data_IF_042339540922
#
_entry.id   IF_042339540922
#
_cell.length_a   1.000
_cell.length_b   1.000
_cell.length_c   1.000
_cell.angle_alpha   90.00
_cell.angle_beta   90.00
_cell.angle_gamma   90.00
#
_symmetry.space_group_name_H-M   'P 1'
#
loop_
_entity.id
_entity.type
_entity.pdbx_description
1 polymer ?
#
# COMPACT_ATOMS: atom_id res chain seq x y z
N UNK A 1 8.53 18.29 -2.61
CA UNK A 1 7.86 17.41 -3.55
C UNK A 1 8.29 16.12 -2.81
N UNK A 2 7.11 15.45 -2.20
CA UNK A 2 7.05 14.18 -1.20
C UNK A 2 7.52 13.19 -2.21
N UNK A 3 8.75 12.09 -1.29
CA UNK A 3 9.54 10.94 -2.28
C UNK A 3 8.41 10.65 -2.65
N UNK A 4 8.60 9.53 -4.08
CA UNK A 4 8.30 8.89 -4.35
C UNK A 4 8.17 7.37 -3.82
N UNK A 5 7.03 6.64 -3.99
CA UNK A 5 7.74 4.78 -3.01
C UNK A 5 8.38 4.08 -3.95
N UNK A 6 8.97 4.30 -4.88
CA UNK A 6 9.41 3.35 -5.77
C UNK A 6 10.77 4.18 -5.02
N UNK A 7 10.81 5.09 -5.08
CA UNK A 7 12.28 6.32 -4.39
C UNK A 7 12.40 5.70 -2.97
N UNK A 8 11.72 5.84 -2.26
CA UNK A 8 11.51 5.44 -0.70
C UNK A 8 12.42 4.44 -0.70
N UNK A 9 11.97 3.23 -1.84
CA UNK A 9 12.49 1.84 -1.37
C UNK A 9 13.79 1.57 -2.18
N UNK A 10 14.29 1.90 -2.99
CA UNK A 10 15.60 2.48 -3.32
C UNK A 10 16.82 2.61 -2.59
N UNK A 11 16.30 4.12 -1.88
CA UNK A 11 17.14 4.46 -1.32
C UNK A 11 17.21 4.33 0.36
N UNK A 12 16.31 3.27 0.63
CA UNK A 12 16.50 3.11 2.49
C UNK A 12 17.63 1.93 2.35
N UNK A 13 17.98 1.33 1.47
CA UNK A 13 18.79 0.07 2.03
C UNK A 13 18.57 -0.67 2.82
N UNK A 14 17.50 -0.68 3.23
CA UNK A 14 17.06 -1.73 4.59
C UNK A 14 15.01 -1.78 4.01
N UNK A 15 14.84 -3.07 4.80
CA UNK A 15 13.44 -3.31 4.94
C UNK A 15 12.71 -2.13 5.18
N UNK A 16 10.97 -1.10 4.51
CA UNK A 16 10.60 -0.38 4.56
C UNK A 16 9.55 -1.08 5.78
N UNK A 17 9.21 0.21 6.80
CA UNK A 17 8.52 -0.27 7.77
C UNK A 17 6.68 0.86 7.78
N UNK A 18 6.05 0.35 7.42
CA UNK A 18 4.82 1.29 7.45
C UNK A 18 4.03 0.77 8.12
N UNK A 19 2.64 1.09 7.99
CA UNK A 19 1.68 1.13 8.98
C UNK A 19 0.47 1.41 8.28
N UNK A 20 -1.34 0.80 8.65
CA UNK A 20 -2.29 1.19 8.07
C UNK A 20 -2.81 2.28 8.73
N UNK A 21 -3.56 3.30 8.01
CA UNK A 21 -4.09 4.51 8.49
C UNK A 21 -6.22 4.28 7.96
N UNK A 22 -6.09 3.98 9.38
CA UNK A 22 -8.27 3.99 9.52
C UNK A 22 -9.04 5.01 9.88
N UNK A 23 -8.13 5.40 10.98
CA UNK A 23 -8.83 6.61 11.45
C UNK A 23 -9.09 7.61 10.66
N UNK A 24 -10.68 8.14 10.45
CA UNK A 24 -10.51 9.47 9.48
C UNK A 24 -10.00 10.60 10.22
N UNK A 25 -9.01 11.21 11.06
CA UNK A 25 -8.33 11.78 11.37
C UNK A 25 -7.12 12.25 11.21
N UNK A 26 -6.59 13.34 10.82
CA UNK A 26 -5.14 14.02 10.81
C UNK A 26 -4.37 13.87 11.71
N UNK A 27 -4.74 14.00 13.16
CA UNK A 27 -3.90 13.68 14.33
C UNK A 27 -3.58 12.17 14.18
N UNK A 28 -4.25 11.34 13.63
CA UNK A 28 -3.60 9.56 13.43
C UNK A 28 -2.78 9.72 12.72
N UNK A 29 -2.20 10.52 11.55
CA UNK A 29 -1.53 10.21 10.16
C UNK A 29 -0.06 11.39 10.74
N UNK A 30 -0.22 12.22 11.86
CA UNK A 30 0.58 13.31 12.37
C UNK A 30 1.40 12.51 13.55
N UNK A 31 0.83 11.85 14.29
CA UNK A 31 1.00 10.77 15.31
C UNK A 31 2.05 9.07 14.88
N UNK A 32 1.39 8.85 13.69
CA UNK A 32 2.24 7.59 13.22
C UNK A 32 3.32 8.27 12.09
N UNK A 33 3.48 9.62 11.71
CA UNK A 33 4.69 9.94 11.05
C UNK A 33 5.80 9.99 12.06
N UNK A 34 5.24 10.75 13.16
CA UNK A 34 6.26 11.14 14.07
C UNK A 34 7.13 9.82 14.89
N UNK A 35 6.27 8.74 14.90
CA UNK A 35 6.44 7.07 16.03
C UNK A 35 7.84 7.23 14.75
N UNK A 36 7.76 7.67 13.29
CA UNK A 36 8.90 7.49 12.56
C UNK A 36 8.92 6.01 11.78
N UNK A 37 7.60 6.08 11.00
CA UNK A 37 7.79 4.95 10.17
C UNK A 37 7.86 5.10 8.79
N UNK A 38 8.39 4.40 7.58
CA UNK A 38 9.07 5.01 6.62
C UNK A 38 8.03 5.29 5.66
N UNK A 39 6.77 4.93 5.79
CA UNK A 39 5.77 5.30 4.76
C UNK A 39 3.99 4.80 5.55
N UNK A 40 3.19 5.64 5.17
CA UNK A 40 1.76 4.74 5.67
C UNK A 40 1.33 4.45 4.31
N UNK A 41 -0.10 3.84 4.60
CA UNK A 41 -1.30 2.93 3.58
C UNK A 41 -2.49 3.80 4.50
N UNK A 42 -3.23 4.39 3.94
CA UNK A 42 -4.72 4.65 3.88
C UNK A 42 -5.23 3.85 3.50
N UNK A 43 -6.28 3.07 4.46
CA UNK A 43 -7.27 2.05 3.96
C UNK A 43 -8.77 2.54 3.52
N UNK A 44 -9.29 2.67 2.02
CA UNK A 44 -10.35 2.45 2.00
C UNK A 44 -11.15 1.56 1.63
N UNK A 45 -10.65 0.18 2.16
CA UNK A 45 -11.09 -1.08 1.48
C UNK A 45 -11.48 -1.61 3.20
N UNK A 46 -11.38 -1.54 3.84
CA UNK A 46 -11.71 -1.97 5.40
C UNK A 46 -11.73 -1.14 6.22
N UNK A 47 -12.31 0.28 5.53
CA UNK A 47 -12.45 1.55 6.62
C UNK A 47 -13.37 2.79 5.81
N UNK A 48 -14.68 3.25 6.95
CA UNK A 48 -15.16 4.13 6.20
C UNK A 48 -14.67 5.46 5.49
N UNK A 49 -13.51 5.21 4.89
CA UNK A 49 -12.66 6.64 4.39
C UNK A 49 -13.40 6.44 2.89
N UNK A 50 -13.76 7.85 2.71
CA UNK A 50 -14.24 8.28 1.25
C UNK A 50 -13.00 8.67 0.43
N UNK A 51 -13.22 9.83 -0.90
CA UNK A 51 -11.75 10.36 -1.03
C UNK A 51 -11.64 11.61 -0.54
N UNK A 52 -12.94 12.38 -0.15
CA UNK A 52 -12.52 13.70 0.21
C UNK A 52 -11.79 13.15 1.58
N UNK A 53 -11.99 12.20 2.97
CA UNK A 53 -11.11 11.94 3.85
C UNK A 53 -9.51 11.50 3.31
N UNK A 54 -9.69 11.06 2.33
CA UNK A 54 -8.44 10.61 1.89
C UNK A 54 -7.12 11.89 1.76
N UNK A 55 -8.26 12.63 0.77
CA UNK A 55 -7.80 13.98 0.57
C UNK A 55 -6.89 14.54 1.59
N UNK A 56 -7.44 14.76 2.87
CA UNK A 56 -7.48 15.22 3.98
C UNK A 56 -5.38 14.75 5.08
N UNK A 57 -6.13 13.00 4.77
CA UNK A 57 -5.07 12.58 5.35
C UNK A 57 -3.46 12.52 4.86
N UNK A 58 -3.79 12.96 3.20
CA UNK A 58 -2.78 13.07 2.59
C UNK A 58 -2.32 14.26 2.15
N UNK A 59 -3.09 14.89 3.01
CA UNK A 59 -2.60 16.42 2.85
C UNK A 59 -1.62 16.84 3.95
N UNK A 60 -1.98 15.79 5.43
CA UNK A 60 -1.30 15.84 6.66
C UNK A 60 -0.27 15.31 6.33
N UNK A 61 -0.27 13.69 5.78
CA UNK A 61 1.19 12.95 5.22
C UNK A 61 2.08 13.77 5.04
N UNK A 62 1.39 14.84 3.19
CA UNK A 62 2.59 15.44 3.04
C UNK A 62 3.05 16.70 3.82
N UNK A 63 2.73 17.07 4.85
CA UNK A 63 3.03 17.75 5.65
C UNK A 63 4.27 17.41 6.75
N UNK A 64 3.85 16.20 6.85
CA UNK A 64 5.19 15.94 8.02
C UNK A 64 6.17 14.99 6.37
N UNK A 65 6.09 15.16 5.44
CA UNK A 65 7.30 14.44 4.35
C UNK A 65 6.82 13.41 4.20
N UNK A 66 6.07 12.12 5.05
CA UNK A 66 5.56 10.77 5.00
C UNK A 66 5.06 10.64 3.81
N UNK A 67 5.90 9.94 2.69
CA UNK A 67 5.35 9.05 2.06
C UNK A 67 3.88 8.01 1.91
N UNK A 68 2.99 8.33 1.10
CA UNK A 68 1.72 7.94 1.92
C UNK A 68 0.89 7.20 0.38
N UNK A 69 0.58 5.88 0.88
CA UNK A 69 0.40 4.68 -0.22
C UNK A 69 -1.57 4.65 -0.14
N UNK A 70 -1.89 4.57 -0.90
CA UNK A 70 -3.91 4.31 -0.82
C UNK A 70 -3.80 2.77 -0.85
N UNK A 71 -4.49 2.41 -0.09
CA UNK A 71 -5.26 0.69 -0.14
C UNK A 71 -7.01 1.61 -1.11
N UNK A 72 -7.06 1.49 -2.29
CA UNK A 72 -8.38 1.35 -3.01
C UNK A 72 -9.21 0.36 -2.42
N UNK A 73 -10.44 0.60 -3.30
CA UNK A 73 -11.70 -0.50 -1.99
C UNK A 73 -11.65 -1.38 -3.23
N UNK A 74 -11.57 -0.99 -4.19
CA UNK A 74 -11.38 -2.25 -5.41
C UNK A 74 -10.84 -1.46 -6.86
N UNK A 75 -11.04 -2.64 -7.83
CA UNK A 75 -9.97 -1.61 -9.04
C UNK A 75 -10.84 -0.79 -9.85
N UNK A 76 -11.74 -0.13 -9.18
CA UNK A 76 -11.99 1.03 -10.23
C UNK A 76 -11.63 1.73 -10.57
N UNK A 77 -11.09 1.91 -12.12
CA UNK A 77 -10.42 3.15 -12.70
C UNK A 77 -10.77 4.59 -11.97
N UNK A 78 -11.84 5.17 -11.88
CA UNK A 78 -12.19 6.53 -11.39
C UNK A 78 -11.68 6.47 -9.92
N UNK A 79 -12.03 5.88 -9.14
CA UNK A 79 -11.26 5.88 -7.44
C UNK A 79 -9.96 5.85 -7.79
N UNK A 80 -9.15 5.01 -8.53
CA UNK A 80 -8.16 4.67 -8.47
C UNK A 80 -7.29 6.17 -9.19
N UNK A 81 -7.84 7.25 -9.84
CA UNK A 81 -7.45 8.30 -10.68
C UNK A 81 -7.63 9.34 -9.41
N UNK A 82 -8.69 9.37 -8.67
CA UNK A 82 -9.01 10.45 -7.96
C UNK A 82 -8.15 10.74 -6.88
N UNK A 83 -7.92 9.03 -6.12
CA UNK A 83 -6.76 9.13 -5.45
C UNK A 83 -5.08 9.58 -5.69
N UNK A 84 -5.06 9.37 -6.59
CA UNK A 84 -3.55 9.76 -7.50
C UNK A 84 -3.44 11.17 -7.56
N UNK A 85 -4.79 11.88 -8.08
CA UNK A 85 -5.37 13.38 -8.51
C UNK A 85 -5.24 13.70 -6.68
N UNK A 86 -5.63 13.20 -5.53
CA UNK A 86 -5.35 13.61 -4.34
C UNK A 86 -3.89 13.64 -3.64
N UNK A 87 -2.95 13.23 -4.52
CA UNK A 87 -1.59 13.36 -4.01
C UNK A 87 -0.67 12.17 -3.35
N UNK A 88 -1.51 10.80 -3.65
CA UNK A 88 -1.08 9.02 -3.26
C UNK A 88 0.17 9.07 -3.72
N UNK A 89 1.72 8.53 -2.76
CA UNK A 89 2.39 8.46 -3.73
C UNK A 89 2.42 6.70 -4.26
N UNK A 90 1.14 6.17 -4.33
CA UNK A 90 0.74 5.20 -5.08
C UNK A 90 -0.25 4.54 -4.36
N UNK A 91 -0.65 3.29 -5.18
CA UNK A 91 -2.20 2.28 -4.90
C UNK A 91 -1.60 1.50 -4.19
N UNK A 92 -2.63 0.49 -3.73
CA UNK A 92 -2.63 -0.79 -3.47
C UNK A 92 -3.64 -1.44 -3.64
N UNK A 93 -4.25 -2.11 -4.59
CA UNK A 93 -5.17 -2.47 -5.57
C UNK A 93 -5.57 -4.17 -4.77
N UNK A 94 -6.40 -4.43 -4.39
CA UNK A 94 -7.11 -5.74 -4.09
C UNK A 94 -7.75 -6.51 -5.22
N UNK A 95 -8.18 -7.57 -4.87
CA UNK A 95 -8.18 -8.42 -5.76
C UNK A 95 -7.86 -8.28 -7.15
N UNK A 96 -6.40 -8.21 -7.39
CA UNK A 96 -5.57 -8.66 -8.63
C UNK A 96 -5.72 -10.08 -8.61
N UNK A 97 -6.51 -10.77 -9.19
CA UNK A 97 -6.01 -12.48 -9.73
C UNK A 97 -5.15 -12.53 -10.96
N UNK A 98 -5.38 -11.71 -11.78
CA UNK A 98 -4.40 -12.12 -13.52
C UNK A 98 -4.03 -11.14 -13.70
N UNK A 99 -3.53 -11.52 -14.60
CA UNK A 99 -2.01 -10.63 -15.70
C UNK A 99 -3.62 -9.23 -16.13
N UNK A 100 -4.66 -9.63 -16.70
CA UNK A 100 -5.53 -8.35 -17.23
C UNK A 100 -6.31 -7.72 -16.01
N UNK A 101 -6.56 -8.30 -15.05
CA UNK A 101 -6.09 -6.96 -13.84
C UNK A 101 -5.35 -5.90 -13.36
N UNK A 102 -4.20 -6.62 -13.68
CA UNK A 102 -2.98 -6.05 -13.14
C UNK A 102 -3.01 -4.85 -14.49
N UNK A 103 -3.18 -5.38 -15.92
CA UNK A 103 -2.89 -4.07 -16.66
C UNK A 103 -4.15 -3.27 -17.20
N UNK A 104 -5.40 -3.47 -15.92
CA UNK A 104 -6.54 -2.84 -15.90
C UNK A 104 -6.26 -1.78 -14.62
N UNK A 105 -5.45 -2.33 -13.60
CA UNK A 105 -5.21 -1.25 -12.63
C UNK A 105 -4.15 0.12 -13.11
N UNK A 106 -2.70 -0.69 -13.80
CA UNK A 106 -1.49 -0.02 -13.78
C UNK A 106 -2.66 0.96 -15.07
N UNK A 107 -3.05 0.70 -16.24
CA UNK A 107 -3.51 1.99 -17.14
C UNK A 107 -4.55 2.90 -16.34
N UNK A 108 -5.35 2.67 -15.51
CA UNK A 108 -6.01 3.54 -14.60
C UNK A 108 -5.10 4.35 -13.67
N UNK A 109 -3.79 4.19 -13.46
CA UNK A 109 -2.97 5.24 -12.97
C UNK A 109 -2.00 5.60 -13.56
N UNK A 110 -1.90 5.38 -14.95
CA UNK A 110 -1.13 5.97 -16.10
C UNK A 110 -2.00 6.99 -16.90
N UNK A 111 -0.83 8.12 -17.49
CA UNK A 111 -1.30 9.01 -18.23
C UNK A 111 -1.35 8.16 -19.90
N UNK A 112 -2.53 8.59 -20.84
CA UNK A 112 -1.72 8.30 -22.45
C UNK A 112 -0.30 8.63 -22.54
N UNK A 113 -0.29 8.03 -23.48
CA UNK A 113 -0.43 6.95 -24.25
C UNK A 113 -0.01 5.59 -23.49
N UNK A 114 0.29 5.55 -22.58
CA UNK A 114 0.75 4.08 -21.63
C UNK A 114 -0.23 3.80 -20.50
N UNK A 115 -1.36 4.58 -20.37
CA UNK A 115 -2.91 4.18 -19.74
C UNK A 115 -3.88 5.08 -20.00
N UNK A 116 -5.17 5.45 -19.34
CA UNK A 116 -5.95 5.79 -19.29
C UNK A 116 -6.98 6.65 -19.04
N UNK A 117 -5.65 7.34 -17.31
CA UNK A 117 -5.78 8.18 -16.07
C UNK A 117 -6.61 9.34 -17.43
N UNK A 118 -7.37 9.73 -16.81
CA UNK A 118 -7.90 11.48 -17.18
C UNK A 118 -6.75 12.54 -16.61
N UNK A 119 -6.27 13.32 -17.38
CA UNK A 119 -5.50 14.70 -17.71
C UNK A 119 -6.24 15.85 -16.80
N UNK A 120 -5.96 16.14 -15.59
CA UNK A 120 -6.45 17.04 -15.35
C UNK A 120 -5.18 17.72 -14.01
N UNK A 121 -4.51 18.64 -14.39
CA UNK A 121 -3.15 19.32 -12.86
C UNK A 121 -3.68 20.53 -12.73
N UNK A 122 -4.97 20.79 -12.71
CA UNK A 122 -5.22 21.58 -11.50
C UNK A 122 -5.55 20.69 -10.11
N UNK A 123 -5.08 19.95 -9.64
CA UNK A 123 -5.16 19.13 -8.40
C UNK A 123 -4.19 18.97 -7.32
N UNK A 124 -4.14 18.16 -6.55
CA UNK A 124 -2.95 18.58 -5.51
C UNK A 124 -1.99 17.95 -6.81
N UNK A 125 -1.78 16.20 -6.82
CA UNK A 125 -0.82 16.17 -7.38
C UNK A 125 -0.01 17.06 -8.71
N UNK A 126 -0.93 17.66 -9.14
CA UNK A 126 -0.01 19.43 -10.33
C UNK A 126 0.14 20.34 -9.33
N UNK A 127 0.45 20.12 -8.04
CA UNK A 127 0.18 21.24 -7.72
C UNK A 127 -0.50 22.52 -7.77
N UNK A 128 -1.70 22.18 -7.84
CA UNK A 128 -2.97 22.99 -8.45
C UNK A 128 -2.62 23.71 -9.70
N UNK A 129 -2.01 23.39 -10.68
CA UNK A 129 -1.66 23.77 -12.12
C UNK A 129 -0.19 24.52 -12.18
N UNK A 130 0.51 24.45 -10.79
CA UNK A 130 1.93 25.48 -10.58
C UNK A 130 3.05 24.72 -11.35
N UNK A 131 2.41 23.34 -11.41
CA UNK A 131 3.57 22.66 -12.14
C UNK A 131 2.89 21.23 -13.22
N UNK A 132 2.55 21.53 -14.08
CA UNK A 132 2.07 20.86 -15.12
C UNK A 132 3.28 19.76 -15.53
N UNK A 133 4.04 20.14 -15.75
CA UNK A 133 5.01 19.23 -16.15
C UNK A 133 5.46 17.99 -15.45
N UNK A 134 5.66 18.34 -14.08
CA UNK A 134 5.74 17.38 -12.96
C UNK A 134 4.63 16.75 -12.89
N UNK A 135 3.43 17.26 -13.16
CA UNK A 135 2.12 15.83 -12.96
C UNK A 135 2.03 15.13 -13.67
N UNK A 136 2.38 15.33 -15.01
CA UNK A 136 2.18 14.31 -16.15
C UNK A 136 3.91 13.30 -16.31
N UNK A 137 5.24 14.42 -15.57
CA UNK A 137 6.05 13.28 -15.50
C UNK A 137 5.58 12.16 -14.37
N UNK A 138 4.88 12.42 -12.78
CA UNK A 138 4.64 11.90 -12.18
C UNK A 138 3.60 10.61 -12.30
N UNK A 139 3.18 10.32 -13.66
CA UNK A 139 2.18 9.65 -14.06
C UNK A 139 3.22 8.22 -14.12
N UNK A 140 3.74 8.31 -14.66
CA UNK A 140 5.26 7.55 -15.33
C UNK A 140 6.06 6.81 -13.82
N UNK A 141 6.01 7.34 -12.92
CA UNK A 141 6.28 7.19 -11.23
C UNK A 141 5.81 6.64 -10.28
N UNK A 142 4.28 6.59 -10.88
CA UNK A 142 3.09 6.10 -9.73
C UNK A 142 3.67 4.81 -9.40
N UNK A 143 3.71 4.11 -8.04
CA UNK A 143 3.67 3.09 -8.17
C UNK A 143 2.09 2.35 -7.25
N UNK A 144 1.78 1.81 -8.98
CA UNK A 144 0.87 0.83 -8.75
C UNK A 144 1.07 -0.82 -8.15
N UNK A 145 0.92 -1.01 -7.25
CA UNK A 145 0.79 -2.17 -6.15
C UNK A 145 -0.56 -3.29 -6.63
N UNK A 146 -0.16 -3.93 -6.90
CA UNK A 146 -1.17 -5.40 -7.06
C UNK A 146 -1.15 -6.38 -5.63
N UNK A 147 -2.56 -6.03 -4.74
CA UNK A 147 -2.39 -7.04 -3.54
C UNK A 147 -2.80 -8.68 -4.06
N UNK A 148 -1.98 -9.75 -3.52
CA UNK A 148 -2.17 -11.19 -3.98
C UNK A 148 -3.03 -11.29 -2.69
N UNK A 149 -4.02 -11.98 -2.78
CA UNK A 149 -4.72 -12.63 -1.86
C UNK A 149 -5.63 -13.69 -2.14
N UNK A 150 -5.91 -14.02 -3.17
CA UNK A 150 -6.28 -15.45 -3.55
C UNK A 150 -5.87 -16.43 -4.10
N UNK A 151 -5.80 -17.88 -4.19
CA UNK A 151 -4.80 -19.06 -4.71
C UNK A 151 -4.88 -18.71 -6.42
N UNK A 152 -5.47 -17.56 -6.70
CA UNK A 152 -5.37 -17.55 -8.52
C UNK A 152 -4.32 -16.49 -8.03
N UNK A 153 -4.47 -15.69 -7.42
CA UNK A 153 -3.36 -14.64 -7.88
C UNK A 153 -2.04 -14.89 -7.43
N UNK A 154 -1.89 -16.03 -6.19
CA UNK A 154 -0.38 -16.30 -5.82
C UNK A 154 -0.11 -17.29 -7.30
N UNK A 155 -0.88 -18.23 -7.56
CA UNK A 155 -0.58 -19.03 -8.94
C UNK A 155 -0.22 -18.21 -10.27
N UNK A 156 -0.71 -16.50 -10.26
CA UNK A 156 -0.20 -15.63 -11.33
C UNK A 156 0.84 -14.67 -11.13
N UNK A 157 1.24 -14.90 -9.77
CA UNK A 157 1.75 -14.04 -9.22
C UNK A 157 3.12 -13.41 -10.53
N UNK A 158 3.77 -14.27 -11.16
CA UNK A 158 4.94 -13.94 -12.09
C UNK A 158 3.97 -13.02 -13.30
N UNK A 159 3.03 -13.75 -13.52
CA UNK A 159 2.34 -12.98 -14.92
C UNK A 159 1.75 -11.55 -14.30
N UNK A 160 1.32 -11.16 -13.43
CA UNK A 160 0.93 -10.08 -12.86
C UNK A 160 1.89 -9.12 -12.61
N UNK A 161 3.21 -9.53 -11.85
CA UNK A 161 4.59 -8.62 -11.94
C UNK A 161 4.99 -8.63 -13.09
N UNK A 162 5.25 -9.51 -14.21
CA UNK A 162 5.65 -8.95 -15.50
C UNK A 162 4.68 -7.97 -16.31
N UNK A 163 3.46 -7.26 -16.33
CA UNK A 163 2.92 -6.64 -16.43
C UNK A 163 3.60 -4.91 -15.87
N UNK A 164 3.92 -4.82 -17.12
CA UNK A 164 4.76 -3.08 -17.46
C UNK A 164 3.83 -1.98 -16.60
N UNK A 165 4.46 -1.78 -15.51
CA UNK A 165 3.94 -0.60 -14.71
C UNK A 165 3.87 -0.87 -13.01
N UNK A 166 3.65 -2.34 -13.00
CA UNK A 166 3.14 -2.66 -11.44
C UNK A 166 4.79 -2.50 -11.03
N UNK A 167 5.17 -1.85 -9.92
CA UNK A 167 5.58 -1.12 -8.83
C UNK A 167 6.02 -1.94 -8.08
N UNK A 168 5.83 -3.12 -7.36
CA UNK A 168 5.93 -4.08 -6.51
C UNK A 168 4.75 -5.30 -6.43
N UNK A 169 5.04 -6.32 -6.24
CA UNK A 169 4.25 -7.27 -5.37
C UNK A 169 3.60 -7.24 -4.03
N UNK A 170 2.54 -7.18 -3.51
CA UNK A 170 2.18 -7.40 -2.10
C UNK A 170 1.08 -8.68 -2.05
N UNK A 171 1.79 -9.31 -0.72
CA UNK A 171 0.88 -10.25 -0.21
C UNK A 171 -0.11 -10.20 0.90
N UNK A 172 -1.33 -9.95 0.71
CA UNK A 172 -2.54 -9.97 2.13
C UNK A 172 -2.77 -11.41 2.56
N UNK A 173 -1.55 -11.38 3.73
CA UNK A 173 -1.76 -12.22 4.49
C UNK A 173 -2.78 -13.01 5.10
N UNK A 174 -3.98 -11.98 5.57
CA UNK A 174 -5.27 -12.49 6.41
C UNK A 174 -6.33 -13.42 5.41
N UNK A 175 -6.41 -12.45 4.43
CA UNK A 175 -7.33 -12.56 3.38
C UNK A 175 -7.38 -13.63 2.26
N UNK A 176 -5.43 -14.29 1.83
CA UNK A 176 -5.27 -15.09 1.40
C UNK A 176 -4.93 -16.23 2.40
N UNK A 177 -4.91 -16.34 3.92
CA UNK A 177 -5.38 -17.54 4.87
C UNK A 177 -7.24 -17.51 4.93
N UNK A 178 -8.16 -16.96 4.81
CA UNK A 178 -9.68 -17.02 4.53
C UNK A 178 -9.49 -17.62 3.31
N UNK A 179 -9.24 -17.62 2.32
CA UNK A 179 -9.82 -17.91 1.02
C UNK A 179 -8.93 -19.07 0.54
N UNK A 180 -7.85 -19.26 0.69
CA UNK A 180 -7.16 -20.98 0.86
C UNK A 180 -7.65 -21.95 2.16
N UNK A 181 -8.34 -20.94 3.29
CA UNK A 181 -8.49 -22.24 4.68
C UNK A 181 -7.13 -22.66 5.17
N UNK A 182 -5.65 -21.66 4.99
CA UNK A 182 -4.52 -22.23 5.61
C UNK A 182 -4.23 -21.38 6.70
N UNK A 183 -4.09 -21.76 8.06
CA UNK A 183 -3.63 -21.31 8.99
C UNK A 183 -1.76 -20.63 8.52
N UNK A 184 -1.97 -19.09 9.51
CA UNK A 184 -0.44 -18.60 9.04
C UNK A 184 0.75 -19.11 9.17
N UNK A 185 0.75 -20.26 10.21
CA UNK A 185 1.91 -21.04 10.65
C UNK A 185 1.67 -22.32 10.39
N UNK A 186 0.91 -22.93 9.41
CA UNK A 186 1.17 -24.02 8.22
C UNK A 186 2.55 -23.74 7.20
N UNK A 187 2.83 -25.04 7.06
CA UNK A 187 4.09 -24.85 6.12
C UNK A 187 3.15 -24.71 4.63
N UNK A 188 2.29 -25.39 4.11
CA UNK A 188 1.40 -24.79 3.16
C UNK A 188 1.05 -23.25 2.62
N UNK A 189 0.65 -22.94 4.11
CA UNK A 189 1.11 -21.08 3.87
C UNK A 189 2.13 -20.55 3.57
N UNK A 190 3.38 -20.64 4.10
CA UNK A 190 4.39 -20.56 3.92
C UNK A 190 4.79 -20.66 2.47
N UNK A 191 4.59 -21.78 1.65
CA UNK A 191 5.01 -21.93 0.28
C UNK A 191 4.14 -20.94 -0.89
N UNK A 192 3.29 -20.71 -0.02
CA UNK A 192 2.52 -19.72 -1.28
C UNK A 192 3.06 -18.07 -1.21
N UNK A 193 3.50 -17.76 0.39
CA UNK A 193 4.56 -16.91 0.40
C UNK A 193 5.61 -16.86 -0.25
N UNK A 194 6.35 -18.30 -0.19
CA UNK A 194 7.63 -18.24 -1.35
C UNK A 194 7.51 -18.22 -2.41
N UNK A 195 6.15 -18.63 -2.89
CA UNK A 195 6.43 -18.66 -4.76
C UNK A 195 6.07 -17.27 -4.96
N UNK A 196 5.35 -16.14 -4.31
CA UNK A 196 5.38 -14.49 -4.62
C UNK A 196 7.05 -14.25 -4.40
N UNK A 197 7.61 -14.65 -3.25
CA UNK A 197 8.83 -13.98 -3.22
C UNK A 197 9.82 -14.12 -4.38
N UNK A 198 9.87 -15.52 -4.38
CA UNK A 198 10.48 -16.49 -6.40
C UNK A 198 10.43 -15.44 -7.26
N UNK A 199 8.79 -15.67 -7.16
CA UNK A 199 8.38 -14.80 -8.72
C UNK A 199 8.35 -13.04 -8.81
N UNK A 200 9.02 -12.82 -7.50
CA UNK A 200 9.10 -10.55 -7.57
C UNK A 200 10.69 -11.14 -7.72
N UNK A 201 11.99 -11.58 -6.55
CA UNK A 201 13.07 -12.01 -7.26
C UNK A 201 13.27 -12.57 -8.55
N UNK A 202 12.99 -13.01 -9.32
CA UNK A 202 13.21 -13.27 -10.84
C UNK A 202 12.48 -12.33 -11.96
N UNK A 203 11.07 -11.19 -11.63
CA UNK A 203 11.52 -9.34 -11.86
C UNK A 203 12.46 -8.70 -11.75
N UNK A 204 13.02 -8.62 -10.51
CA UNK A 204 13.65 -8.04 -9.74
C UNK A 204 12.35 -7.03 -9.04
N UNK A 205 11.44 -7.33 -8.55
CA UNK A 205 10.24 -6.57 -7.88
C UNK A 205 10.32 -6.35 -6.78
N UNK A 206 10.61 -5.10 -5.75
CA UNK A 206 9.93 -5.45 -4.48
C UNK A 206 9.04 -6.31 -3.89
N UNK A 207 8.78 -7.06 -2.70
CA UNK A 207 8.13 -7.47 -2.19
C UNK A 207 7.41 -6.91 -1.08
N UNK A 208 6.32 -7.51 -0.57
CA UNK A 208 5.66 -6.79 0.70
C UNK A 208 4.60 -7.41 1.11
N UNK A 209 4.51 -7.66 2.57
CA UNK A 209 3.50 -7.97 3.56
C UNK A 209 2.84 -7.02 4.29
N UNK A 210 1.83 -7.91 5.50
CA UNK A 210 1.45 -7.09 6.27
C UNK A 210 1.39 -7.87 7.94
N UNK A 211 1.83 -7.34 9.14
CA UNK A 211 1.82 -8.52 10.13
C UNK A 211 1.12 -7.61 11.31
N UNK A 212 0.72 -8.55 11.83
CA UNK A 212 -0.35 -8.03 13.15
C UNK A 212 0.78 -7.21 14.52
N UNK A 213 1.86 -7.62 14.43
CA UNK A 213 2.71 -7.60 15.59
C UNK A 213 4.47 -7.04 15.31
N UNK A 214 5.27 -6.06 16.16
CA UNK A 214 6.32 -5.62 15.89
C UNK A 214 7.27 -7.37 15.83
N UNK A 215 6.87 -8.35 16.68
CA UNK A 215 7.52 -9.45 16.91
C UNK A 215 7.84 -10.13 15.60
N UNK A 216 6.67 -10.16 14.82
CA UNK A 216 6.19 -11.01 13.60
C UNK A 216 7.01 -9.91 12.40
N UNK A 217 7.05 -8.68 12.52
CA UNK A 217 7.97 -7.90 11.73
C UNK A 217 8.97 -8.53 11.78
N UNK A 218 9.93 -8.27 12.72
CA UNK A 218 11.38 -8.67 13.22
C UNK A 218 11.87 -9.94 12.20
N UNK A 219 10.91 -10.96 12.17
CA UNK A 219 11.22 -12.54 11.38
C UNK A 219 11.41 -11.86 9.66
N UNK A 220 10.84 -11.07 9.39
CA UNK A 220 10.11 -10.60 7.98
C UNK A 220 11.02 -9.78 7.23
N UNK A 221 11.91 -8.80 8.66
CA UNK A 221 12.68 -7.63 8.20
C UNK A 221 14.61 -8.58 7.17
N UNK A 222 14.43 -8.22 5.92
CA UNK A 222 15.81 -8.11 5.50
C UNK A 222 15.10 -9.53 4.44
N UNK A 223 13.84 -10.36 4.26
CA UNK A 223 12.88 -10.66 3.44
C UNK A 223 12.20 -10.35 2.49
N UNK A 224 11.83 -9.21 2.87
CA UNK A 224 10.55 -8.22 2.41
C UNK A 224 11.26 -7.15 2.15
N UNK A 225 10.96 -6.14 1.10
CA UNK A 225 11.52 -5.02 1.07
C UNK A 225 10.65 -3.84 1.42
N UNK A 226 9.49 -4.00 2.09
CA UNK A 226 8.31 -3.36 2.64
C UNK A 226 7.52 -4.19 3.77
N UNK A 227 6.89 -3.82 4.60
CA UNK A 227 6.18 -4.27 5.65
C UNK A 227 5.17 -3.73 6.40
N UNK A 228 3.61 -3.72 6.10
CA UNK A 228 2.49 -3.09 7.56
C UNK A 228 3.15 -3.66 8.46
N UNK A 229 2.63 -2.64 9.32
CA UNK A 229 2.78 -3.35 10.65
C UNK A 229 1.48 -2.78 11.46
N UNK A 230 0.19 -3.53 11.93
CA UNK A 230 -0.61 -2.83 12.60
C UNK A 230 -1.36 -1.87 11.96
N UNK A 231 -2.15 -1.31 12.76
CA UNK A 231 -3.17 -0.31 12.15
C UNK A 231 -3.50 0.50 13.42
N UNK A 232 -3.55 2.18 13.12
CA UNK A 232 -3.54 3.08 14.05
C UNK A 232 -4.70 2.95 14.98
N UNK A 233 -6.40 2.13 14.77
CA UNK A 233 -7.17 1.55 15.61
C UNK A 233 -6.90 0.74 16.40
N UNK A 234 -5.54 -0.42 16.05
CA UNK A 234 -5.35 -1.25 16.97
C UNK A 234 -4.54 -0.98 17.81
N UNK A 235 -3.22 0.15 17.40
CA UNK A 235 -2.46 0.55 18.02
C UNK A 235 -3.36 1.14 19.13
N UNK A 236 -4.37 1.94 19.35
CA UNK A 236 -4.81 2.77 20.15
C UNK A 236 -5.61 1.77 21.05
N UNK A 237 -6.12 0.88 20.35
CA UNK A 237 -7.40 -0.16 21.13
C UNK A 237 -6.46 -0.70 21.91
N UNK A 238 -5.58 -1.57 21.28
CA UNK A 238 -4.79 -2.38 22.62
C UNK A 238 -3.74 -1.20 23.75
N UNK A 239 -3.03 -0.38 23.55
CA UNK A 239 -2.82 0.38 24.38
C UNK A 239 -4.13 0.98 25.39
N UNK A 240 -5.06 1.09 25.04
CA UNK A 240 -6.11 1.67 25.41
C UNK A 240 -6.81 0.63 26.52
N UNK A 241 -6.73 -0.44 26.23
CA UNK A 241 -7.26 -1.82 26.87
C UNK A 241 -5.97 -2.07 27.91
N UNK A 242 -4.73 -2.47 27.86
CA UNK A 242 -3.74 -1.93 28.61
C UNK A 242 -3.73 -1.42 29.99
N UNK A 243 -3.67 -0.25 29.51
CA UNK A 243 -4.06 0.94 30.65
C UNK A 243 -5.12 0.58 31.49
N UNK A 244 -6.23 0.32 31.03
CA UNK A 244 -7.88 -0.75 31.72
C UNK A 244 -7.54 -1.39 32.50
N UNK A 245 -6.63 -2.25 31.86
CA UNK A 245 -6.37 -3.60 32.98
C UNK A 245 -5.33 -3.52 33.94
N UNK A 246 -4.48 -2.91 33.56
CA UNK A 246 -3.26 -2.76 34.79
C UNK A 246 -3.70 -1.49 35.55
N UNK A 247 -4.80 -0.98 35.35
CA UNK A 247 -5.37 -0.15 36.31
C UNK A 247 -6.28 -0.40 37.03
N UNK A 248 -7.04 -1.75 36.65
CA UNK A 248 -7.92 -2.46 37.93
C UNK A 248 -7.18 -3.94 38.00
N UNK A 249 -5.84 -4.04 38.25
CA UNK A 249 -4.70 -4.97 39.02
C UNK A 249 -5.24 -6.08 38.01
N UNK A 250 -5.86 -6.43 36.69
CA UNK A 250 -5.95 -7.21 35.71
C UNK A 250 -4.93 -7.94 34.87
#
# INVERSE_FOLDING_TARGET
MTTSFRDLLGSLGRTALGTWVKLPTVDSVELLAHAGFDFLVVDMEHSPLDVLTVHHLLGAARGCGVPTLVRVPDRTPSTISRVLDSGAAGVLVPHVDTAEDAHTVVSAGRFPPHGTRGYGPTVRAGAWGADVPGYRASGEKIAVIPQLESREAIDSAREIGSVDGVAALFVGPADLAVATGYSADTPEFTRLLDDVASAAKELELPVGTAVGSAAAARDLVGHHDFIMIANDASLLGQAARALVSEARGA
#
